data_IF_816623778561
#
_entry.id   IF_816623778561
#
_cell.length_a   1.000
_cell.length_b   1.000
_cell.length_c   1.000
_cell.angle_alpha   90.00
_cell.angle_beta   90.00
_cell.angle_gamma   90.00
#
_symmetry.space_group_name_H-M   'P 1'
#
loop_
_entity.id
_entity.type
_entity.pdbx_description
1 polymer ?
#
# COMPACT_ATOMS: atom_id res chain seq x y z
N UNK A 1 -5.51 -10.57 -6.88
CA UNK A 1 -5.75 -9.52 -6.26
C UNK A 1 -4.84 -8.72 -6.16
N UNK A 2 -3.36 -9.41 -5.60
CA UNK A 2 -2.21 -8.44 -5.75
C UNK A 2 -1.74 -8.25 -7.56
N UNK A 3 -2.22 -9.35 -8.10
CA UNK A 3 -1.61 -9.69 -9.60
C UNK A 3 -2.63 -8.18 -10.23
N UNK A 4 -3.53 -7.64 -9.82
CA UNK A 4 -4.20 -6.89 -10.89
C UNK A 4 -3.98 -5.21 -10.65
N UNK A 5 -3.44 -4.90 -9.26
CA UNK A 5 -2.75 -3.71 -9.29
C UNK A 5 -1.08 -3.37 -10.48
N UNK A 6 0.00 -4.35 -9.49
CA UNK A 6 1.39 -4.48 -10.33
C UNK A 6 0.90 -4.49 -12.17
N UNK A 7 -0.18 -4.93 -12.72
CA UNK A 7 -0.63 -5.31 -13.55
C UNK A 7 -0.48 -4.26 -14.21
N UNK A 8 -1.46 -3.42 -13.93
CA UNK A 8 -2.51 -2.41 -13.87
C UNK A 8 -1.03 -1.22 -13.83
N UNK A 9 -0.62 -0.64 -12.99
CA UNK A 9 0.75 -0.04 -13.19
C UNK A 9 1.60 -0.28 -14.65
N UNK A 10 2.09 -1.56 -14.69
CA UNK A 10 2.64 -2.14 -16.14
C UNK A 10 2.18 -1.43 -17.69
N UNK A 11 0.34 -1.94 -17.64
CA UNK A 11 -0.35 -1.54 -18.46
C UNK A 11 -0.17 0.03 -18.83
N UNK A 12 -0.14 0.56 -17.37
CA UNK A 12 -0.02 2.30 -17.63
C UNK A 12 0.79 2.67 -17.94
N UNK A 13 2.10 2.01 -17.79
CA UNK A 13 3.95 2.38 -18.42
C UNK A 13 3.45 2.18 -19.80
N UNK A 14 3.06 0.85 -20.28
CA UNK A 14 3.05 0.86 -21.48
C UNK A 14 2.35 1.48 -22.78
N UNK A 15 0.96 2.23 -21.82
CA UNK A 15 0.24 2.85 -22.51
C UNK A 15 1.06 4.44 -22.81
N UNK A 16 1.84 4.71 -21.63
CA UNK A 16 2.86 6.21 -21.65
C UNK A 16 3.89 5.58 -22.92
N UNK A 17 4.43 4.92 -23.28
CA UNK A 17 5.25 4.12 -24.03
C UNK A 17 4.72 4.72 -25.40
N UNK A 18 3.43 3.85 -25.60
CA UNK A 18 2.91 3.94 -27.14
C UNK A 18 2.49 5.75 -27.67
N UNK A 19 2.08 6.04 -26.38
CA UNK A 19 1.61 8.02 -26.36
C UNK A 19 2.50 8.45 -27.22
N UNK A 20 3.62 8.34 -26.86
CA UNK A 20 5.09 8.90 -27.02
C UNK A 20 5.41 9.49 -28.95
N UNK A 21 4.84 8.29 -29.40
CA UNK A 21 5.00 8.40 -31.14
C UNK A 21 4.40 9.94 -31.88
N UNK A 22 5.23 10.52 -32.09
CA UNK A 22 4.74 11.51 -33.18
C UNK A 22 4.74 13.23 -31.98
N UNK A 23 5.11 12.66 -30.73
CA UNK A 23 5.11 13.97 -30.09
C UNK A 23 6.62 14.43 -29.76
N UNK A 24 6.47 16.04 -29.13
CA UNK A 24 7.58 16.86 -29.17
C UNK A 24 8.94 15.99 -28.18
N UNK A 25 10.21 16.35 -28.50
CA UNK A 25 11.04 15.86 -27.60
C UNK A 25 10.84 16.17 -25.50
N UNK A 26 10.41 17.53 -25.37
CA UNK A 26 9.64 17.75 -24.31
C UNK A 26 9.05 16.69 -23.53
N UNK A 27 7.70 16.51 -24.51
CA UNK A 27 7.10 15.59 -24.38
C UNK A 27 7.42 13.86 -24.19
N UNK A 28 8.05 13.81 -24.84
CA UNK A 28 9.19 12.16 -24.53
C UNK A 28 9.46 12.15 -23.70
N UNK A 29 10.07 12.78 -23.08
CA UNK A 29 11.08 12.68 -21.73
C UNK A 29 10.08 12.46 -20.58
N UNK A 30 9.09 13.37 -20.58
CA UNK A 30 8.41 13.39 -19.20
C UNK A 30 7.72 12.03 -19.54
N UNK A 31 6.78 11.61 -20.64
CA UNK A 31 6.56 10.32 -20.03
C UNK A 31 7.27 9.22 -20.35
N UNK A 32 8.23 9.29 -20.81
CA UNK A 32 8.84 8.48 -20.56
C UNK A 32 9.98 8.45 -19.06
N UNK A 33 10.07 8.98 -18.27
CA UNK A 33 10.10 9.37 -17.28
C UNK A 33 9.08 8.93 -16.26
N UNK A 34 7.79 9.14 -16.36
CA UNK A 34 6.60 8.53 -15.52
C UNK A 34 6.68 7.25 -16.26
N UNK A 35 7.02 6.65 -17.25
CA UNK A 35 6.86 5.31 -17.82
C UNK A 35 7.54 4.47 -16.79
N UNK A 36 9.37 4.96 -16.72
CA UNK A 36 10.05 4.61 -15.98
C UNK A 36 9.37 4.07 -14.23
N UNK A 37 8.91 5.37 -13.81
CA UNK A 37 8.56 5.26 -12.16
C UNK A 37 7.39 4.41 -12.12
N UNK A 38 6.73 4.13 -13.33
CA UNK A 38 5.42 3.28 -12.91
C UNK A 38 5.95 1.93 -12.71
N UNK A 39 6.59 1.60 -13.84
CA UNK A 39 7.89 0.02 -13.67
C UNK A 39 8.30 0.18 -12.28
N UNK A 40 9.08 0.74 -11.67
CA UNK A 40 9.97 1.22 -10.37
C UNK A 40 8.43 0.21 -9.71
N UNK A 41 7.39 1.35 -9.71
CA UNK A 41 6.84 1.22 -8.20
C UNK A 41 6.26 -0.34 -8.65
N UNK A 42 5.68 -0.69 -9.78
CA UNK A 42 5.58 -2.31 -10.11
C UNK A 42 6.48 -2.75 -9.64
N UNK A 43 7.48 -2.96 -9.65
CA UNK A 43 8.59 -3.79 -8.86
C UNK A 43 8.89 -3.65 -7.48
N UNK A 44 7.81 -2.34 -7.03
CA UNK A 44 7.76 -3.01 -5.22
C UNK A 44 6.98 -3.62 -4.76
N UNK A 45 6.26 -4.34 -5.53
CA UNK A 45 5.02 -5.41 -5.53
C UNK A 45 5.69 -6.41 -5.91
N UNK A 46 7.09 -6.92 -6.72
CA UNK A 46 7.97 -8.05 -6.97
C UNK A 46 8.55 -8.38 -5.54
N UNK A 47 8.88 -7.16 -4.80
CA UNK A 47 9.91 -7.17 -3.28
C UNK A 47 9.03 -7.41 -2.06
N UNK A 48 7.96 -6.97 -2.40
CA UNK A 48 7.06 -6.78 -1.05
C UNK A 48 5.17 -7.43 -1.76
N UNK A 49 4.85 -8.53 -2.21
CA UNK A 49 3.75 -8.42 -2.33
C UNK A 49 2.54 -8.53 -1.05
N UNK A 50 3.41 -7.95 0.03
CA UNK A 50 2.13 -7.97 1.40
C UNK A 50 2.01 -6.44 1.24
N UNK A 51 2.53 -5.81 0.58
CA UNK A 51 1.69 -4.11 0.18
C UNK A 51 0.31 -4.25 0.24
N UNK A 52 -0.22 -5.00 -0.86
CA UNK A 52 -1.92 -4.69 -0.93
C UNK A 52 -2.69 -5.22 0.80
N UNK A 53 -3.27 -4.49 0.81
CA UNK A 53 -4.64 -4.43 1.75
C UNK A 53 -3.74 -4.23 3.15
N UNK A 54 -2.70 -3.29 2.99
CA UNK A 54 -1.81 -2.85 4.32
C UNK A 54 -2.11 -2.04 4.61
N UNK A 55 -3.43 -1.31 5.50
CA UNK A 55 -4.05 -0.50 6.54
C UNK A 55 -3.47 1.23 6.72
N UNK A 56 -2.26 0.84 6.76
CA UNK A 56 -1.47 2.20 7.18
C UNK A 56 -1.20 2.86 5.56
N UNK A 57 -1.80 2.91 4.81
CA UNK A 57 -1.59 4.14 3.70
C UNK A 57 -0.16 4.10 2.78
N UNK A 58 0.19 2.33 3.26
CA UNK A 58 1.34 2.05 2.23
C UNK A 58 1.17 2.65 0.34
N UNK A 59 -0.03 1.49 0.49
CA UNK A 59 -0.77 1.65 -1.02
C UNK A 59 -1.16 2.94 -1.48
N UNK A 60 -0.74 4.11 -1.00
CA UNK A 60 -1.83 5.54 -0.88
C UNK A 60 -0.59 6.12 -1.68
N UNK A 61 0.75 5.64 -1.85
CA UNK A 61 1.96 6.10 -2.71
C UNK A 61 1.82 5.42 -4.27
N UNK A 62 1.62 4.15 -4.11
CA UNK A 62 1.64 3.61 -5.24
C UNK A 62 0.74 4.05 -5.81
N UNK A 63 -0.96 4.20 -5.30
CA UNK A 63 -1.73 4.72 -6.35
C UNK A 63 -1.58 6.13 -6.63
N UNK A 64 -0.26 6.89 -5.58
CA UNK A 64 -0.15 8.43 -6.29
C UNK A 64 0.33 8.33 -7.31
N UNK A 65 1.28 7.37 -7.49
CA UNK A 65 2.23 7.38 -8.71
C UNK A 65 1.35 7.06 -9.48
N UNK A 66 0.33 6.31 -9.83
CA UNK A 66 -0.08 6.04 -10.95
C UNK A 66 -1.23 7.15 -11.33
N UNK A 67 -2.22 7.72 -10.10
CA UNK A 67 -2.10 9.07 -10.47
C UNK A 67 -1.69 10.37 -11.00
N UNK A 68 -0.04 10.38 -10.24
CA UNK A 68 0.54 11.41 -10.96
C UNK A 68 0.66 11.39 -12.61
N UNK A 69 1.25 10.12 -12.61
CA UNK A 69 1.32 9.57 -14.33
C UNK A 69 0.47 9.76 -15.21
N UNK A 70 -1.06 9.53 -14.76
CA UNK A 70 -2.35 9.64 -15.46
C UNK A 70 -2.62 11.62 -15.47
N UNK A 71 -2.21 11.92 -14.79
CA UNK A 71 -2.12 13.62 -14.96
C UNK A 71 -1.34 14.25 -16.30
N UNK A 72 -0.27 13.80 -15.84
CA UNK A 72 1.23 13.60 -16.60
C UNK A 72 0.59 13.56 -18.18
N UNK A 73 -0.08 12.48 -18.44
CA UNK A 73 -0.01 12.07 -19.50
C UNK A 73 -1.20 13.48 -20.55
N UNK A 74 -2.20 13.26 -19.54
CA UNK A 74 -3.55 14.53 -19.88
C UNK A 74 -3.10 15.61 -19.92
N UNK A 75 -2.44 16.39 -19.40
CA UNK A 75 -1.16 17.39 -19.00
C UNK A 75 -0.70 18.02 -20.45
N UNK A 76 0.16 16.75 -20.71
CA UNK A 76 1.66 16.40 -21.93
C UNK A 76 0.28 16.61 -23.22
N UNK A 77 -0.21 15.44 -22.89
CA UNK A 77 -0.69 15.63 -24.79
C UNK A 77 -1.91 17.35 -24.95
N UNK A 78 -2.45 17.76 -24.12
CA UNK A 78 -2.87 18.96 -23.61
C UNK A 78 -2.27 19.94 -24.39
N UNK A 79 -0.89 19.84 -23.84
CA UNK A 79 0.43 21.11 -24.08
C UNK A 79 0.94 21.09 -25.83
N UNK A 80 0.86 19.17 -26.04
CA UNK A 80 1.42 19.22 -27.61
C UNK A 80 0.71 19.17 -28.35
N UNK A 81 -0.75 19.48 -28.26
CA UNK A 81 -1.90 19.22 -29.13
C UNK A 81 -2.24 20.60 -29.53
N UNK A 82 -2.07 21.96 -28.78
CA UNK A 82 -2.85 22.94 -28.33
C UNK A 82 -3.08 23.99 -29.83
N UNK A 83 -4.79 23.28 -29.71
CA UNK A 83 -5.19 24.43 -30.97
C UNK A 83 -5.33 26.22 -31.17
N UNK A 84 -5.47 26.94 -31.80
CA UNK A 84 -5.88 28.06 -31.67
C UNK A 84 -7.09 28.83 -30.73
N UNK A 85 -6.92 29.36 -30.34
CA UNK A 85 -8.20 29.32 -28.74
C UNK A 85 -8.18 28.67 -27.43
N UNK A 86 -6.93 28.13 -27.54
CA UNK A 86 -6.97 27.10 -25.82
C UNK A 86 -7.26 28.17 -25.03
N UNK A 87 -7.90 27.80 -23.81
CA UNK A 87 -8.34 28.26 -22.14
C UNK A 87 -7.02 28.90 -21.63
N UNK A 88 -6.28 27.85 -21.65
CA UNK A 88 -4.96 28.02 -21.56
C UNK A 88 -3.72 28.26 -21.78
N UNK A 89 -2.52 29.19 -21.62
CA UNK A 89 -1.35 29.15 -22.35
C UNK A 89 -0.56 27.74 -22.58
N UNK A 90 0.31 27.41 -23.16
CA UNK A 90 0.68 26.32 -23.44
C UNK A 90 1.98 26.00 -22.79
N UNK A 91 2.97 27.09 -22.33
CA UNK A 91 3.86 27.20 -21.20
C UNK A 91 3.14 26.65 -20.28
N UNK A 92 1.83 27.59 -19.09
CA UNK A 92 1.46 27.45 -17.98
C UNK A 92 1.38 25.40 -18.06
N UNK A 93 0.74 24.69 -18.73
CA UNK A 93 0.70 23.12 -19.25
C UNK A 93 1.95 22.18 -19.10
N UNK A 94 2.70 23.31 -19.46
CA UNK A 94 4.61 22.23 -19.55
C UNK A 94 4.69 22.46 -18.29
N UNK A 95 4.82 23.67 -17.75
CA UNK A 95 5.09 23.92 -16.12
C UNK A 95 4.46 23.02 -15.10
N UNK A 96 2.75 23.15 -15.20
CA UNK A 96 1.89 21.63 -14.77
C UNK A 96 2.61 20.52 -14.80
N UNK A 97 2.53 19.80 -16.26
CA UNK A 97 3.30 18.96 -16.42
C UNK A 97 4.54 18.14 -15.63
N UNK A 98 5.91 19.23 -15.51
CA UNK A 98 7.09 19.24 -15.12
C UNK A 98 6.88 19.31 -13.12
N UNK A 99 5.92 20.21 -13.09
CA UNK A 99 5.55 20.40 -11.56
C UNK A 99 4.80 18.52 -10.68
N UNK A 100 4.37 18.11 -12.08
CA UNK A 100 3.89 16.92 -11.69
C UNK A 100 4.94 15.77 -11.80
N UNK A 101 5.76 15.43 -12.57
CA UNK A 101 6.82 14.69 -12.81
C UNK A 101 7.76 14.82 -11.68
N UNK A 102 8.09 16.23 -11.08
CA UNK A 102 9.03 16.41 -10.47
C UNK A 102 8.26 15.87 -9.08
N UNK A 103 7.27 15.48 -8.73
CA UNK A 103 6.72 14.74 -7.33
C UNK A 103 6.85 13.03 -7.24
N UNK A 104 7.37 12.81 -8.74
CA UNK A 104 6.92 11.16 -8.77
C UNK A 104 8.47 10.63 -8.15
N UNK A 105 9.49 11.18 -8.36
CA UNK A 105 10.92 10.41 -7.26
C UNK A 105 10.38 10.48 -6.16
N UNK A 106 10.16 11.59 -5.06
CA UNK A 106 10.00 11.27 -3.60
C UNK A 106 8.49 10.34 -3.44
N UNK A 107 7.91 10.21 -4.40
CA UNK A 107 6.02 9.34 -3.80
C UNK A 107 6.99 8.00 -3.90
N UNK A 108 7.80 7.39 -4.70
CA UNK A 108 8.62 6.34 -5.44
C UNK A 108 9.83 5.87 -3.56
N UNK A 109 10.36 6.87 -3.36
CA UNK A 109 11.32 6.66 -2.60
C UNK A 109 10.32 6.27 -1.08
N UNK A 110 9.36 7.07 -1.04
CA UNK A 110 8.46 6.58 0.24
C UNK A 110 7.89 5.33 -0.01
N UNK A 111 7.25 4.86 -1.42
CA UNK A 111 6.90 3.77 -1.37
C UNK A 111 7.79 2.51 -1.56
N UNK A 112 9.24 2.53 -1.75
CA UNK A 112 10.27 1.59 -1.91
C UNK A 112 10.82 1.51 -0.05
N UNK A 113 10.77 2.84 0.75
CA UNK A 113 11.02 2.67 2.06
C UNK A 113 10.22 1.51 3.19
N UNK A 114 9.26 1.31 2.03
CA UNK A 114 8.03 0.73 3.15
C UNK A 114 8.12 -0.49 2.53
N UNK A 115 8.50 -0.87 1.91
CA UNK A 115 8.63 -2.10 1.13
C UNK A 115 9.31 -2.96 1.99
N UNK A 116 9.23 -4.06 2.88
CA UNK A 116 10.01 -5.22 3.04
C UNK A 116 10.82 -6.31 2.18
N UNK A 117 11.51 -6.03 2.20
CA UNK A 117 12.84 -7.55 0.79
C UNK A 117 12.78 -8.37 1.20
N UNK A 118 13.12 -8.59 2.77
CA UNK A 118 13.02 -9.89 3.57
C UNK A 118 11.79 -10.42 3.84
N UNK A 119 10.70 -10.77 3.36
CA UNK A 119 9.43 -11.27 3.14
C UNK A 119 9.44 -12.59 2.93
N UNK A 120 10.42 -13.38 2.20
CA UNK A 120 10.64 -14.30 2.10
C UNK A 120 11.69 -15.07 2.71
N UNK A 121 12.20 -14.59 4.20
CA UNK A 121 12.63 -15.13 5.66
C UNK A 121 11.56 -15.03 6.36
N UNK A 122 11.80 -16.36 7.81
CA UNK A 122 11.29 -16.53 8.11
C UNK A 122 10.90 -15.31 9.58
N UNK A 123 12.08 -14.61 9.47
CA UNK A 123 11.83 -13.70 10.40
C UNK A 123 11.15 -12.05 9.71
N UNK A 124 11.55 -12.14 8.55
CA UNK A 124 10.55 -11.23 7.85
C UNK A 124 8.78 -11.11 7.67
N UNK A 125 9.04 -12.32 7.04
CA UNK A 125 7.69 -12.95 7.44
C UNK A 125 6.52 -12.64 8.68
N UNK A 126 7.60 -13.03 9.87
CA UNK A 126 7.05 -12.81 11.59
C UNK A 126 7.07 -11.28 11.77
N UNK A 127 8.08 -10.60 11.20
CA UNK A 127 7.86 -8.75 11.36
C UNK A 127 6.67 -8.45 10.45
N UNK A 128 6.68 -8.91 9.42
CA UNK A 128 5.24 -8.24 8.77
C UNK A 128 3.69 -8.50 9.03
N UNK A 129 3.91 -10.10 9.69
CA UNK A 129 2.92 -9.95 10.35
C UNK A 129 2.21 -9.83 11.47
N UNK A 130 3.49 -9.36 12.63
CA UNK A 130 3.06 -8.68 13.71
C UNK A 130 2.94 -7.53 12.90
N UNK A 131 3.26 -6.84 11.79
CA UNK A 131 2.93 -5.23 11.83
C UNK A 131 1.20 -5.20 11.40
N UNK A 132 1.32 -6.26 10.88
CA UNK A 132 -0.27 -6.63 10.48
C UNK A 132 -0.82 -6.70 11.24
N UNK A 133 -0.99 -7.36 12.63
CA UNK A 133 -1.61 -8.03 13.46
C UNK A 133 -2.08 -6.58 14.55
N UNK A 134 -0.66 -5.98 14.36
CA UNK A 134 -0.65 -4.53 15.41
C UNK A 134 -1.59 -3.26 14.61
N UNK A 135 -1.68 -3.52 13.59
CA UNK A 135 -2.64 -2.42 12.80
C UNK A 135 -4.61 -3.12 12.64
N UNK A 136 -4.27 -4.34 12.76
CA UNK A 136 -6.05 -5.17 12.85
C UNK A 136 -6.06 -5.09 14.64
N UNK A 137 -5.32 -4.51 15.52
CA UNK A 137 -5.71 -5.14 16.53
C UNK A 137 -7.21 -4.47 17.06
N UNK A 138 -7.59 -3.49 16.49
CA UNK A 138 -9.00 -3.16 17.12
C UNK A 138 -10.25 -3.90 16.62
N UNK A 139 -9.75 -4.38 15.34
CA UNK A 139 -10.98 -5.59 15.23
C UNK A 139 -10.81 -6.85 15.44
N UNK A 140 -9.59 -7.32 15.74
CA UNK A 140 -9.11 -8.61 16.81
C UNK A 140 -9.85 -8.37 18.04
N UNK A 141 -9.70 -7.16 18.63
CA UNK A 141 -10.37 -7.00 20.11
C UNK A 141 -11.92 -6.95 20.22
N UNK A 142 -12.61 -6.12 18.92
CA UNK A 142 -13.74 -6.38 18.81
C UNK A 142 -14.67 -8.39 19.00
N UNK A 143 -13.79 -8.49 18.00
CA UNK A 143 -14.04 -10.00 17.48
C UNK A 143 -13.86 -11.16 18.97
N UNK A 144 -12.46 -10.61 19.22
CA UNK A 144 -12.53 -11.23 20.84
C UNK A 144 -13.79 -11.16 21.67
N UNK A 145 -13.79 -9.78 22.29
CA UNK A 145 -15.30 -9.27 22.57
C UNK A 145 -16.69 -10.00 22.51
N UNK A 146 -17.01 -10.22 21.22
CA UNK A 146 -17.93 -10.75 20.16
C UNK A 146 -17.87 -12.10 20.60
N UNK A 147 -16.92 -12.80 20.36
CA UNK A 147 -16.84 -14.44 20.95
C UNK A 147 -17.16 -14.88 22.52
N UNK A 148 -16.42 -13.71 23.26
CA UNK A 148 -16.52 -14.12 24.76
C UNK A 148 -18.39 -13.61 24.97
N UNK A 149 -19.20 -12.70 24.41
CA UNK A 149 -20.54 -12.36 24.87
C UNK A 149 -20.99 -13.64 23.96
N UNK A 150 -21.02 -13.95 23.52
CA UNK A 150 -21.33 -15.08 22.70
C UNK A 150 -21.43 -16.57 23.72
N UNK A 151 -20.35 -16.87 24.14
CA UNK A 151 -20.07 -18.07 25.42
C UNK A 151 -21.01 -17.74 26.85
N UNK A 152 -20.69 -16.24 27.03
CA UNK A 152 -21.37 -16.31 28.34
C UNK A 152 -22.27 -16.60 28.64
N UNK A 153 -23.66 -16.72 28.10
CA UNK A 153 -24.87 -17.71 28.49
C UNK A 153 -24.50 -19.34 28.81
N UNK A 154 -23.70 -20.17 27.93
CA UNK A 154 -23.41 -21.14 28.36
C UNK A 154 -21.85 -21.33 29.53
N UNK A 155 -21.16 -20.36 29.87
CA UNK A 155 -20.81 -20.00 30.92
C UNK A 155 -21.81 -19.82 32.29
N UNK A 156 -22.41 -19.40 32.18
CA UNK A 156 -23.43 -19.17 33.17
C UNK A 156 -24.36 -20.56 33.80
N UNK A 157 -24.62 -21.19 33.38
CA UNK A 157 -24.72 -22.48 33.58
C UNK A 157 -25.05 -23.10 34.97
N UNK A 158 -25.19 -23.62 35.31
CA UNK A 158 -24.55 -24.28 37.02
C UNK A 158 -23.59 -24.92 36.79
N UNK A 159 -23.74 -26.01 35.63
CA UNK A 159 -22.43 -27.05 35.10
C UNK A 159 -22.07 -26.85 33.93
N UNK A 160 -20.97 -25.45 33.72
CA UNK A 160 -20.92 -25.23 32.21
C UNK A 160 -19.93 -26.32 31.41
N UNK A 161 -20.37 -26.89 29.90
CA UNK A 161 -19.80 -27.49 29.46
C UNK A 161 -18.15 -27.60 29.43
N UNK A 162 -17.51 -28.80 29.28
CA UNK A 162 -16.07 -28.09 29.55
C UNK A 162 -15.39 -27.49 27.80
N UNK A 163 -16.15 -28.03 27.10
CA UNK A 163 -15.73 -27.24 26.05
C UNK A 163 -15.82 -25.78 25.96
N UNK A 164 -17.19 -24.98 26.40
CA UNK A 164 -17.35 -23.70 26.45
C UNK A 164 -15.97 -23.40 27.78
N UNK A 165 -16.12 -23.93 28.62
CA UNK A 165 -14.51 -23.24 29.52
C UNK A 165 -13.63 -23.60 28.71
N UNK A 166 -13.01 -24.02 28.44
CA UNK A 166 -11.95 -24.32 27.62
C UNK A 166 -11.81 -23.24 26.04
N UNK A 167 -12.87 -22.81 25.27
CA UNK A 167 -12.95 -22.07 24.72
C UNK A 167 -13.00 -20.65 25.44
N UNK A 168 -13.57 -20.34 26.39
CA UNK A 168 -13.39 -19.14 27.05
C UNK A 168 -11.84 -18.86 27.22
N UNK A 169 -11.18 -19.61 27.92
CA UNK A 169 -9.68 -20.07 28.42
C UNK A 169 -9.01 -19.68 26.89
N UNK A 170 -8.94 -20.33 25.59
CA UNK A 170 -8.46 -20.17 24.46
C UNK A 170 -8.67 -18.08 23.87
N UNK A 171 -10.04 -17.51 24.18
CA UNK A 171 -10.40 -16.45 24.24
C UNK A 171 -9.80 -15.31 24.84
N UNK A 172 -9.69 -15.95 26.43
CA UNK A 172 -8.66 -15.25 26.85
C UNK A 172 -7.20 -15.24 27.17
N UNK A 173 -6.40 -15.90 26.72
CA UNK A 173 -5.43 -16.21 25.92
C UNK A 173 -4.83 -15.32 24.39
N UNK A 174 -5.88 -15.15 23.75
CA UNK A 174 -5.85 -14.22 22.61
C UNK A 174 -6.16 -12.64 22.55
N UNK A 175 -6.97 -12.68 23.20
CA UNK A 175 -7.19 -11.39 23.82
C UNK A 175 -6.04 -10.95 24.73
N UNK A 176 -5.64 -11.67 26.11
CA UNK A 176 -4.09 -11.14 26.22
C UNK A 176 -2.78 -11.12 25.18
N UNK A 177 -2.87 -11.45 24.27
CA UNK A 177 -1.83 -11.49 23.21
C UNK A 177 -2.14 -10.33 22.02
N UNK A 178 -3.45 -10.10 22.04
CA UNK A 178 -3.99 -8.54 21.55
C UNK A 178 -3.50 -7.59 22.26
N UNK A 179 -3.35 -7.23 23.45
CA UNK A 179 -3.19 -6.37 24.16
C UNK A 179 -1.55 -6.42 24.66
N UNK A 180 -1.13 -7.40 24.29
CA UNK A 180 0.66 -7.42 24.14
C UNK A 180 0.54 -6.83 22.88
N UNK A 181 0.47 -6.39 22.02
CA UNK A 181 0.48 -5.54 20.38
C UNK A 181 0.55 -4.28 20.77
N UNK A 182 -0.18 -3.75 22.09
CA UNK A 182 -0.16 -2.14 22.13
C UNK A 182 1.20 -1.90 23.02
N UNK A 183 1.63 -2.90 23.62
CA UNK A 183 3.31 -2.41 23.78
C UNK A 183 3.81 -3.64 23.26
N UNK A 184 4.50 -3.33 21.80
CA UNK A 184 5.48 -3.99 21.49
C UNK A 184 6.67 -4.27 22.61
N UNK A 185 7.03 -5.05 22.87
CA UNK A 185 8.08 -5.68 24.28
C UNK A 185 9.24 -5.28 22.93
N UNK A 186 9.95 -3.81 23.39
CA UNK A 186 11.75 -3.48 22.86
C UNK A 186 11.98 -4.93 22.87
N UNK A 187 12.91 -5.47 22.10
CA UNK A 187 13.55 -6.73 22.24
C UNK A 187 14.49 -6.29 23.15
N UNK A 188 14.53 -7.08 24.32
CA UNK A 188 15.17 -6.69 25.57
C UNK A 188 16.43 -7.14 24.96
N UNK A 189 17.39 -5.74 24.67
CA UNK A 189 19.26 -5.93 24.42
C UNK A 189 19.63 -7.23 25.16
N UNK A 190 20.03 -8.28 24.71
CA UNK A 190 20.31 -9.55 24.30
C UNK A 190 22.10 -9.25 25.14
N UNK A 191 22.17 -9.50 26.09
CA UNK A 191 23.54 -9.54 27.08
C UNK A 191 24.79 -9.88 25.83
N UNK A 192 25.46 -9.19 25.86
CA UNK A 192 27.01 -9.37 25.19
C UNK A 192 27.50 -10.37 25.54
#
# INVERSE_FOLDING_TARGET
MTWDQQADLLKQADQLDQARTGLPERAIRLLTTAAAHLRDAAAVYDCDPTLVGCPAGRERDLDLIAELARQIHIVVRGAAATPAGARWPTEDRWALAEALAGRLPAALERAQAVAHPDHATPEGSRAISLLRLAAAQGHLREWAHALRASLDPALALPHPAAEATELAGLIDQITARINALEHPCTPSEAPA
#
